data_IF_418921586458
#
_entry.id   IF_418921586458
#
_cell.length_a   1.000
_cell.length_b   1.000
_cell.length_c   1.000
_cell.angle_alpha   90.00
_cell.angle_beta   90.00
_cell.angle_gamma   90.00
#
_symmetry.space_group_name_H-M   'P 1'
#
loop_
_entity.id
_entity.type
_entity.pdbx_description
1 polymer ?
#
# COMPACT_ATOMS: atom_id res chain seq x y z
N UNK A 1 -16.23 -2.69 -12.52
CA UNK A 1 -17.23 -3.79 -12.05
C UNK A 1 -17.20 -4.39 -10.91
N UNK A 2 -15.98 -5.43 -11.29
CA UNK A 2 -16.16 -6.21 -9.95
C UNK A 2 -15.85 -5.83 -8.25
N UNK A 3 -14.63 -4.99 -8.68
CA UNK A 3 -14.18 -4.84 -7.26
C UNK A 3 -15.19 -3.74 -6.70
N UNK A 4 -16.14 -3.04 -7.80
CA UNK A 4 -16.56 -1.95 -6.94
C UNK A 4 -18.06 -3.23 -6.03
N UNK A 5 -18.32 -3.94 -6.59
CA UNK A 5 -19.31 -5.02 -6.24
C UNK A 5 -19.05 -5.78 -4.43
N UNK A 6 -17.72 -5.94 -4.79
CA UNK A 6 -17.14 -6.66 -3.79
C UNK A 6 -16.56 -5.45 -2.33
N UNK A 7 -16.34 -4.47 -2.94
CA UNK A 7 -16.21 -3.19 -1.90
C UNK A 7 -17.30 -3.22 -0.89
N UNK A 8 -18.96 -3.08 -2.12
CA UNK A 8 -19.90 -3.15 -1.44
C UNK A 8 -20.76 -3.83 -0.32
N UNK A 9 -20.26 -5.20 -0.79
CA UNK A 9 -20.47 -6.45 -0.02
C UNK A 9 -19.94 -6.28 1.36
N UNK A 10 -18.48 -6.16 1.50
CA UNK A 10 -17.38 -6.04 2.35
C UNK A 10 -17.79 -4.94 3.39
N UNK A 11 -17.68 -3.46 3.06
CA UNK A 11 -18.49 -2.82 3.48
C UNK A 11 -20.69 -2.84 4.46
N UNK A 12 -21.01 -3.47 3.61
CA UNK A 12 -22.61 -4.04 4.24
C UNK A 12 -21.95 -5.14 5.41
N UNK A 13 -20.89 -5.64 5.31
CA UNK A 13 -20.62 -7.11 6.01
C UNK A 13 -20.05 -6.10 7.23
N UNK A 14 -19.23 -5.08 7.07
CA UNK A 14 -19.03 -3.96 8.71
C UNK A 14 -20.08 -3.58 9.53
N UNK A 15 -21.12 -2.94 8.69
CA UNK A 15 -22.06 -2.44 9.21
C UNK A 15 -22.34 -3.31 10.18
N UNK A 16 -23.09 -4.61 9.69
CA UNK A 16 -23.70 -5.82 10.52
C UNK A 16 -22.91 -6.27 11.64
N UNK A 17 -22.04 -6.47 11.25
CA UNK A 17 -20.97 -7.20 12.34
C UNK A 17 -21.14 -5.82 13.46
N UNK A 18 -20.66 -4.70 13.27
CA UNK A 18 -20.59 -3.34 14.09
C UNK A 18 -21.62 -3.52 15.35
N UNK A 19 -23.12 -3.43 14.12
CA UNK A 19 -24.49 -3.65 14.83
C UNK A 19 -24.56 -4.74 15.98
N UNK A 20 -24.47 -6.26 15.54
CA UNK A 20 -23.99 -6.88 16.01
C UNK A 20 -23.68 -7.37 17.47
N UNK A 21 -21.90 -6.84 17.33
CA UNK A 21 -21.06 -6.41 18.09
C UNK A 21 -21.52 -5.74 19.43
N UNK A 22 -22.30 -4.24 19.05
CA UNK A 22 -22.60 -3.38 19.66
C UNK A 22 -23.50 -3.59 20.49
N UNK A 23 -24.79 -4.32 20.09
CA UNK A 23 -25.99 -4.56 20.70
C UNK A 23 -25.64 -6.13 21.63
N UNK A 24 -24.91 -6.94 21.33
CA UNK A 24 -24.32 -7.92 22.06
C UNK A 24 -23.62 -7.69 23.48
N UNK A 25 -22.64 -6.51 23.16
CA UNK A 25 -21.98 -5.45 23.98
C UNK A 25 -23.16 -4.76 24.43
N UNK A 26 -23.74 -4.18 24.38
CA UNK A 26 -25.11 -3.31 25.30
C UNK A 26 -25.75 -4.48 25.90
N UNK A 27 -26.20 -5.51 25.81
CA UNK A 27 -27.24 -6.38 26.45
C UNK A 27 -26.29 -7.04 27.21
N UNK A 28 -24.85 -7.63 27.39
CA UNK A 28 -24.27 -7.97 28.10
C UNK A 28 -24.10 -6.97 29.38
N UNK A 29 -23.64 -5.60 29.07
CA UNK A 29 -23.38 -4.41 29.73
C UNK A 29 -24.31 -4.16 30.87
N UNK A 30 -25.92 -4.35 29.90
CA UNK A 30 -26.86 -3.92 30.58
C UNK A 30 -27.20 -5.54 31.39
N UNK A 31 -26.72 -6.54 31.13
CA UNK A 31 -27.24 -7.50 32.19
C UNK A 31 -26.55 -7.68 33.38
N UNK A 32 -24.86 -7.04 33.36
CA UNK A 32 -24.00 -6.91 34.20
C UNK A 32 -24.51 -5.95 35.03
N UNK A 33 -24.84 -4.92 34.80
CA UNK A 33 -24.95 -3.55 35.72
C UNK A 33 -26.31 -3.86 36.19
N UNK A 34 -27.43 -4.60 35.62
CA UNK A 34 -28.58 -5.44 36.10
C UNK A 34 -28.61 -5.67 37.42
N UNK A 35 -27.64 -6.81 36.85
CA UNK A 35 -27.56 -8.10 38.11
C UNK A 35 -26.64 -7.14 39.57
N UNK A 36 -25.32 -6.81 39.19
CA UNK A 36 -24.65 -5.53 40.10
C UNK A 36 -25.29 -4.97 40.74
N UNK A 37 -25.94 -4.19 40.15
CA UNK A 37 -26.54 -3.08 40.45
C UNK A 37 -27.74 -3.26 41.51
N UNK A 38 -28.54 -4.05 40.56
CA UNK A 38 -30.19 -4.38 41.10
C UNK A 38 -29.94 -5.57 42.22
N UNK A 39 -29.30 -6.53 42.48
CA UNK A 39 -29.10 -7.78 43.38
C UNK A 39 -28.22 -7.23 44.39
N UNK A 40 -26.61 -6.78 43.86
CA UNK A 40 -25.97 -6.08 44.50
C UNK A 40 -26.26 -5.02 45.94
N UNK A 41 -27.35 -4.35 45.39
CA UNK A 41 -27.48 -2.90 45.91
C UNK A 41 -28.66 -3.39 46.63
N UNK A 42 -30.27 -3.58 45.96
CA UNK A 42 -31.21 -3.53 46.70
C UNK A 42 -31.49 -5.30 47.23
N UNK A 43 -30.59 -5.90 47.78
CA UNK A 43 -30.92 -7.66 47.98
C UNK A 43 -29.93 -7.87 49.07
N UNK A 44 -28.60 -7.11 48.60
CA UNK A 44 -28.00 -7.27 50.18
C UNK A 44 -27.21 -6.10 50.90
N UNK A 45 -27.37 -5.12 50.83
CA UNK A 45 -26.78 -3.94 51.13
C UNK A 45 -27.98 -3.28 51.54
N UNK A 46 -28.62 -3.20 53.10
CA UNK A 46 -29.35 -1.93 53.53
C UNK A 46 -28.29 -1.27 54.29
N UNK A 47 -28.18 -0.06 53.77
CA UNK A 47 -27.33 0.84 54.54
C UNK A 47 -25.89 0.39 54.19
N UNK A 48 -25.19 -0.11 53.60
CA UNK A 48 -23.70 -0.50 53.34
C UNK A 48 -23.23 -1.56 54.24
N UNK A 49 -24.21 -2.04 54.81
CA UNK A 49 -23.56 -3.28 56.29
C UNK A 49 -23.95 -4.66 55.74
N UNK A 50 -23.20 -5.58 55.49
CA UNK A 50 -23.62 -7.00 55.13
C UNK A 50 -24.23 -7.49 55.61
N UNK A 51 -25.41 -7.60 56.09
CA UNK A 51 -26.48 -8.39 57.08
C UNK A 51 -26.60 -9.90 56.82
N UNK A 52 -25.86 -10.63 55.50
CA UNK A 52 -26.19 -11.70 55.48
C UNK A 52 -24.88 -12.29 54.71
N UNK A 53 -23.79 -12.80 55.88
CA UNK A 53 -22.74 -12.87 54.91
C UNK A 53 -22.24 -14.44 53.93
N UNK A 54 -23.52 -14.97 54.43
CA UNK A 54 -23.76 -16.37 54.00
C UNK A 54 -24.50 -15.96 52.21
N UNK A 55 -25.45 -15.40 52.41
CA UNK A 55 -25.87 -14.79 50.78
C UNK A 55 -24.67 -14.20 49.77
N UNK A 56 -23.97 -13.45 50.32
CA UNK A 56 -23.26 -12.61 49.54
C UNK A 56 -22.29 -13.60 49.14
N UNK A 57 -21.61 -14.50 49.85
CA UNK A 57 -20.57 -15.73 49.53
C UNK A 57 -21.26 -16.53 48.36
N UNK A 58 -22.83 -17.07 48.43
CA UNK A 58 -23.28 -18.02 47.51
C UNK A 58 -23.80 -16.68 46.12
N UNK A 59 -24.01 -15.50 46.37
CA UNK A 59 -23.93 -15.06 45.51
C UNK A 59 -22.32 -14.51 44.32
N UNK A 60 -21.28 -14.55 44.97
CA UNK A 60 -20.09 -14.54 44.38
C UNK A 60 -19.51 -15.93 43.65
N UNK A 61 -19.82 -17.06 44.29
CA UNK A 61 -19.88 -18.04 44.04
C UNK A 61 -20.69 -18.55 42.79
N UNK A 62 -21.80 -17.63 42.28
CA UNK A 62 -22.47 -17.89 41.80
C UNK A 62 -22.49 -17.04 40.43
N UNK A 63 -22.07 -15.41 40.61
CA UNK A 63 -21.50 -14.55 39.60
C UNK A 63 -20.51 -14.64 38.68
N UNK A 64 -19.22 -15.53 39.51
CA UNK A 64 -17.57 -15.63 39.15
C UNK A 64 -17.50 -16.38 37.91
N UNK A 65 -18.51 -17.47 37.74
CA UNK A 65 -18.37 -18.39 36.47
C UNK A 65 -19.00 -17.64 35.69
N UNK A 66 -19.80 -17.26 35.90
CA UNK A 66 -20.92 -15.78 34.79
C UNK A 66 -19.69 -15.29 33.94
N UNK A 67 -19.32 -14.23 34.84
CA UNK A 67 -18.33 -13.37 34.07
C UNK A 67 -17.19 -13.74 33.50
N UNK A 68 -16.91 -15.18 33.85
CA UNK A 68 -15.46 -15.92 33.47
C UNK A 68 -16.05 -16.49 32.15
N UNK A 69 -17.05 -16.17 32.06
CA UNK A 69 -18.00 -17.41 30.56
C UNK A 69 -18.02 -15.58 29.60
N UNK A 70 -18.59 -14.79 30.20
CA UNK A 70 -18.58 -13.51 29.35
C UNK A 70 -17.36 -12.92 29.19
N UNK A 71 -16.39 -13.11 29.54
CA UNK A 71 -15.08 -12.83 29.45
C UNK A 71 -14.35 -13.71 28.33
N UNK A 72 -14.74 -14.84 28.44
CA UNK A 72 -14.61 -15.70 27.08
C UNK A 72 -14.93 -15.36 25.76
N UNK A 73 -16.55 -15.35 25.62
CA UNK A 73 -17.47 -14.89 24.97
C UNK A 73 -16.91 -13.75 24.00
N UNK A 74 -16.61 -12.55 24.95
CA UNK A 74 -15.69 -11.74 24.23
C UNK A 74 -14.66 -11.63 23.61
N UNK A 75 -13.86 -12.53 24.35
CA UNK A 75 -12.56 -12.34 23.59
C UNK A 75 -12.65 -13.78 22.19
N UNK A 76 -13.63 -14.26 22.47
CA UNK A 76 -13.72 -15.27 21.32
C UNK A 76 -14.69 -14.29 19.63
N UNK A 77 -15.11 -12.88 20.27
CA UNK A 77 -16.04 -12.55 19.39
C UNK A 77 -15.16 -11.91 18.94
N UNK A 78 -13.93 -10.83 19.46
CA UNK A 78 -12.71 -10.44 19.41
C UNK A 78 -12.06 -11.07 18.24
N UNK A 79 -11.41 -12.57 18.69
CA UNK A 79 -10.84 -13.24 17.84
C UNK A 79 -11.37 -13.61 16.69
N UNK A 80 -12.47 -13.85 16.05
CA UNK A 80 -13.29 -13.96 14.69
C UNK A 80 -13.77 -12.86 13.66
N UNK A 81 -13.69 -12.14 14.85
CA UNK A 81 -13.69 -10.66 13.80
C UNK A 81 -11.91 -10.11 13.35
N UNK A 82 -10.97 -10.68 14.12
CA UNK A 82 -9.83 -10.46 13.65
C UNK A 82 -9.53 -11.05 12.24
N UNK A 83 -9.93 -12.78 12.61
CA UNK A 83 -9.81 -14.01 11.13
C UNK A 83 -10.46 -13.13 9.97
N UNK A 84 -11.79 -13.00 10.52
CA UNK A 84 -12.40 -12.11 9.04
C UNK A 84 -11.98 -11.42 8.32
N UNK A 85 -10.81 -10.10 9.10
CA UNK A 85 -10.50 -9.04 8.44
C UNK A 85 -9.22 -9.52 7.95
N UNK A 86 -8.42 -10.49 8.45
CA UNK A 86 -7.12 -11.18 8.20
C UNK A 86 -7.75 -11.60 6.75
N UNK A 87 -8.88 -12.86 6.42
CA UNK A 87 -9.57 -13.27 5.44
C UNK A 87 -9.44 -12.77 3.85
N UNK A 88 -9.75 -10.89 4.62
CA UNK A 88 -10.84 -10.32 3.67
C UNK A 88 -9.25 -9.63 3.09
N UNK A 89 -7.85 -9.63 4.12
CA UNK A 89 -6.90 -8.71 3.62
C UNK A 89 -5.82 -9.55 3.34
N UNK A 90 -5.91 -10.51 3.46
CA UNK A 90 -5.22 -11.72 2.82
C UNK A 90 -5.19 -11.16 0.79
N UNK A 91 -6.16 -10.98 0.57
CA UNK A 91 -6.80 -10.83 -0.68
C UNK A 91 -5.99 -9.45 -1.19
N UNK A 92 -5.30 -8.77 -0.23
CA UNK A 92 -4.59 -7.48 -0.78
C UNK A 92 -3.33 -7.21 -0.18
N UNK A 93 -1.99 -7.11 -1.24
CA UNK A 93 -1.59 -7.32 -0.60
C UNK A 93 -0.32 -5.72 -1.10
N UNK A 94 -1.84 -4.58 -1.00
CA UNK A 94 -1.15 -3.62 -1.20
C UNK A 94 -1.09 -2.69 0.45
N UNK A 95 -1.51 -3.40 1.51
CA UNK A 95 -1.90 -2.86 2.66
C UNK A 95 -1.74 -3.79 3.58
N UNK A 96 -0.21 -3.48 4.63
CA UNK A 96 0.23 -4.52 5.35
C UNK A 96 -0.36 -4.32 6.80
N UNK A 97 -0.89 -5.57 7.39
CA UNK A 97 -1.40 -5.78 8.67
C UNK A 97 -1.06 -5.82 9.79
N UNK A 98 0.60 -5.39 9.65
CA UNK A 98 1.25 -5.32 10.74
C UNK A 98 1.91 -4.06 11.18
N UNK A 99 2.26 -3.57 12.03
CA UNK A 99 2.55 -2.24 12.35
C UNK A 99 4.22 -2.00 12.00
N UNK A 100 4.44 -0.48 11.54
CA UNK A 100 5.31 -0.03 10.86
C UNK A 100 6.71 -0.73 10.80
N UNK A 101 6.94 -1.09 12.39
CA UNK A 101 8.26 -1.42 12.67
C UNK A 101 8.00 -2.77 12.26
N UNK A 102 7.57 -3.33 12.15
CA UNK A 102 7.32 -5.26 11.80
C UNK A 102 6.87 -5.12 10.22
N UNK A 103 6.09 -4.07 9.37
CA UNK A 103 6.39 -3.88 8.22
C UNK A 103 7.26 -5.43 7.05
N UNK A 104 8.70 -5.54 7.69
CA UNK A 104 9.26 -5.95 6.85
C UNK A 104 9.15 -7.68 6.92
N UNK A 105 8.60 -7.96 8.13
CA UNK A 105 8.33 -9.56 8.25
C UNK A 105 6.88 -10.01 7.07
N UNK A 106 5.91 -9.22 6.69
CA UNK A 106 4.95 -9.46 5.75
C UNK A 106 5.47 -10.15 4.76
N UNK A 107 5.45 -11.20 4.37
CA UNK A 107 6.16 -11.56 2.94
C UNK A 107 5.38 -10.77 1.68
N UNK A 108 3.99 -10.99 1.90
CA UNK A 108 2.93 -10.63 1.06
C UNK A 108 3.54 -9.06 0.47
N UNK A 109 3.16 -8.11 1.34
CA UNK A 109 3.76 -6.98 1.12
C UNK A 109 5.15 -6.74 0.74
N UNK A 110 5.61 -7.27 0.97
CA UNK A 110 7.43 -6.91 0.81
C UNK A 110 7.56 -7.50 -0.66
N UNK A 111 7.09 -8.70 -0.95
CA UNK A 111 6.67 -9.06 -2.32
C UNK A 111 6.14 -8.03 -3.26
N UNK A 112 4.74 -7.92 -3.21
CA UNK A 112 4.32 -6.44 -4.00
C UNK A 112 5.02 -5.37 -4.10
N UNK A 113 5.54 -4.68 -2.85
CA UNK A 113 7.17 -3.31 -3.25
C UNK A 113 7.58 -4.15 -4.04
N UNK A 114 8.31 -4.85 -3.47
CA UNK A 114 9.58 -5.29 -5.00
C UNK A 114 9.17 -5.60 -6.31
N UNK A 115 7.67 -6.22 -6.41
CA UNK A 115 7.26 -6.06 -7.68
C UNK A 115 7.19 -4.69 -8.72
N UNK A 116 6.54 -3.46 -7.93
CA UNK A 116 6.11 -2.40 -7.97
C UNK A 116 7.76 -1.94 -8.11
N UNK A 117 8.55 -1.75 -7.56
CA UNK A 117 9.69 -1.31 -7.51
C UNK A 117 10.38 -1.94 -8.99
N UNK A 118 10.49 -3.16 -9.15
CA UNK A 118 11.03 -3.65 -10.32
C UNK A 118 10.57 -3.44 -11.66
N UNK A 119 8.69 -3.09 -11.17
CA UNK A 119 7.91 -2.57 -13.04
C UNK A 119 8.50 -1.05 -13.28
N UNK A 120 8.40 -0.36 -12.10
CA UNK A 120 8.84 0.90 -11.90
C UNK A 120 10.21 1.75 -12.58
N UNK A 121 11.16 0.08 -12.73
CA UNK A 121 12.80 0.40 -12.95
C UNK A 121 12.61 -0.01 -14.30
N UNK A 122 11.65 -1.22 -14.92
CA UNK A 122 11.93 -1.70 -16.25
C UNK A 122 11.08 -0.51 -17.02
N UNK A 123 9.70 0.22 -16.62
CA UNK A 123 8.95 0.24 -17.63
C UNK A 123 8.64 1.74 -17.04
N UNK A 124 10.12 2.52 -16.83
CA UNK A 124 10.09 3.99 -16.78
C UNK A 124 9.37 4.95 -17.91
N UNK A 125 7.56 5.62 -17.73
CA UNK A 125 7.79 6.16 -18.84
C UNK A 125 8.82 6.86 -19.75
N UNK A 126 9.53 7.76 -18.54
CA UNK A 126 10.49 9.23 -18.77
C UNK A 126 12.27 8.26 -19.72
N UNK A 127 12.55 6.88 -19.33
CA UNK A 127 13.72 6.54 -20.55
C UNK A 127 12.57 5.92 -20.94
N UNK A 128 11.48 5.17 -21.01
CA UNK A 128 11.05 5.00 -22.74
C UNK A 128 10.53 6.30 -23.79
N UNK A 129 10.46 7.16 -23.07
CA UNK A 129 10.10 8.17 -23.93
C UNK A 129 11.40 8.93 -24.11
N UNK A 130 12.60 9.23 -23.73
CA UNK A 130 13.89 9.25 -24.02
C UNK A 130 14.24 8.38 -24.86
N UNK A 131 14.62 6.93 -24.98
CA UNK A 131 14.66 6.08 -25.83
C UNK A 131 14.05 6.42 -27.56
N UNK A 132 12.33 6.46 -27.13
CA UNK A 132 11.97 6.93 -28.10
C UNK A 132 12.28 7.71 -29.00
N UNK A 133 12.87 8.89 -28.27
CA UNK A 133 13.30 9.76 -28.84
C UNK A 133 14.93 10.34 -29.82
N UNK A 134 15.87 9.18 -29.24
CA UNK A 134 16.82 8.76 -29.62
C UNK A 134 16.79 7.59 -30.87
N UNK A 135 15.59 6.60 -30.93
CA UNK A 135 15.63 5.72 -32.45
C UNK A 135 15.22 6.73 -33.21
N UNK A 136 16.09 6.62 -34.08
CA UNK A 136 15.72 7.67 -35.92
C UNK A 136 14.35 6.88 -35.91
N UNK A 137 13.17 8.28 -36.23
CA UNK A 137 12.40 8.07 -36.83
C UNK A 137 12.27 7.39 -38.14
N UNK A 138 13.23 6.96 -38.24
CA UNK A 138 13.40 6.86 -40.35
C UNK A 138 13.40 5.31 -40.14
N UNK A 139 12.22 4.61 -41.20
CA UNK A 139 11.72 3.16 -42.00
C UNK A 139 10.93 2.58 -40.90
N UNK A 140 10.01 2.53 -40.54
CA UNK A 140 8.83 1.89 -40.09
C UNK A 140 7.91 2.52 -40.39
N UNK A 141 7.03 2.60 -40.89
CA UNK A 141 5.58 2.49 -40.68
C UNK A 141 5.69 0.71 -40.22
N UNK A 142 5.63 0.68 -38.79
CA UNK A 142 5.46 -0.25 -38.11
C UNK A 142 3.40 -0.11 -37.73
N UNK A 143 2.60 -0.65 -38.96
CA UNK A 143 1.25 -0.80 -38.40
C UNK A 143 0.99 -0.03 -37.42
N UNK A 144 0.47 0.76 -36.49
CA UNK A 144 -0.06 1.47 -35.44
C UNK A 144 -1.10 0.18 -35.14
N UNK A 145 -1.40 -0.76 -35.81
CA UNK A 145 -2.94 -1.76 -35.61
C UNK A 145 -2.77 -2.29 -34.82
N UNK A 146 -1.27 -3.35 -34.26
CA UNK A 146 -1.61 -4.03 -33.04
C UNK A 146 -2.07 -2.96 -31.71
N UNK A 147 -3.35 -2.60 -31.78
CA UNK A 147 -4.28 -2.09 -30.55
C UNK A 147 -4.66 -3.97 -30.50
N UNK A 148 -3.96 -3.38 -28.94
CA UNK A 148 -4.23 -5.17 -28.59
C UNK A 148 -6.10 -5.62 -27.72
N UNK A 149 -6.30 -4.66 -28.37
CA UNK A 149 -8.03 -4.45 -27.84
C UNK A 149 -9.16 -3.64 -28.95
N UNK A 150 -9.41 -4.01 -29.58
CA UNK A 150 -10.98 -4.00 -30.13
C UNK A 150 -10.83 -4.37 -31.42
N UNK A 151 -11.32 -6.39 -31.30
CA UNK A 151 -11.81 -6.83 -32.55
C UNK A 151 -13.41 -6.79 -32.39
N UNK A 152 -13.62 -6.01 -33.03
CA UNK A 152 -14.89 -6.46 -34.16
C UNK A 152 -15.71 -4.97 -34.93
N UNK A 153 -15.61 -4.80 -35.88
CA UNK A 153 -16.57 -3.68 -36.72
C UNK A 153 -15.82 -3.08 -37.20
N UNK A 154 -15.50 -2.91 -38.57
CA UNK A 154 -15.76 -2.32 -39.48
C UNK A 154 -15.11 -2.01 -41.07
N UNK A 155 -15.25 -2.40 -42.44
CA UNK A 155 -15.00 -2.38 -43.18
C UNK A 155 -14.32 -1.41 -44.14
N UNK A 156 -13.09 -1.60 -44.83
CA UNK A 156 -12.62 -0.71 -46.19
C UNK A 156 -12.87 0.49 -46.24
N UNK A 157 -12.55 1.26 -46.51
CA UNK A 157 -12.21 1.87 -47.74
C UNK A 157 -10.31 2.03 -48.27
N UNK A 158 -9.94 1.77 -49.79
CA UNK A 158 -9.03 1.82 -50.35
C UNK A 158 -8.80 3.04 -50.68
N UNK A 159 -7.35 3.74 -50.41
CA UNK A 159 -7.23 4.80 -50.88
C UNK A 159 -5.90 4.85 -51.78
N UNK A 160 -5.63 4.64 -52.81
CA UNK A 160 -4.73 5.04 -53.55
C UNK A 160 -3.67 6.36 -53.61
N UNK A 161 -2.64 5.58 -53.21
CA UNK A 161 -1.47 6.91 -54.49
C UNK A 161 -1.11 8.09 -53.88
N UNK A 162 -0.02 8.56 -53.20
CA UNK A 162 1.00 9.52 -53.33
C UNK A 162 2.17 9.17 -53.47
N UNK A 163 3.33 9.29 -53.98
CA UNK A 163 4.72 9.09 -53.77
C UNK A 163 5.14 10.19 -54.81
N UNK A 164 5.76 11.22 -53.63
CA UNK A 164 6.67 12.69 -53.94
C UNK A 164 7.50 12.55 -53.00
N UNK A 165 8.64 11.94 -53.42
CA UNK A 165 10.18 12.43 -52.87
C UNK A 165 10.73 13.60 -53.04
N UNK A 166 10.26 14.15 -51.76
CA UNK A 166 11.11 15.72 -51.60
C UNK A 166 12.46 14.63 -50.08
N UNK A 167 13.51 15.01 -50.67
CA UNK A 167 14.38 14.73 -49.95
C UNK A 167 14.68 15.88 -49.54
N UNK A 168 13.83 16.13 -48.45
CA UNK A 168 13.91 17.48 -47.32
C UNK A 168 15.24 17.56 -46.63
N UNK A 169 15.96 17.97 -46.55
CA UNK A 169 17.27 18.04 -45.83
C UNK A 169 17.07 18.30 -44.26
N UNK A 170 16.69 17.42 -43.60
CA UNK A 170 16.69 17.21 -41.94
C UNK A 170 17.72 18.08 -41.50
N UNK A 171 18.07 19.36 -41.61
CA UNK A 171 18.90 20.29 -40.74
C UNK A 171 18.81 20.59 -39.30
N UNK A 172 19.27 19.17 -39.03
CA UNK A 172 19.36 18.76 -37.38
C UNK A 172 19.35 20.17 -36.98
N UNK A 173 19.42 20.70 -34.99
CA UNK A 173 19.82 21.83 -34.73
C UNK A 173 20.76 22.19 -34.94
N UNK A 174 21.43 23.25 -34.79
CA UNK A 174 22.82 23.52 -35.37
C UNK A 174 23.43 23.61 -33.38
N UNK A 175 24.70 23.89 -33.46
CA UNK A 175 25.02 23.37 -31.91
C UNK A 175 25.18 24.50 -31.20
N UNK A 176 24.77 25.92 -31.74
CA UNK A 176 24.22 27.37 -31.15
C UNK A 176 22.97 27.43 -30.58
N UNK A 177 21.82 26.73 -31.46
CA UNK A 177 20.66 26.33 -30.62
C UNK A 177 20.39 25.60 -29.77
N UNK A 178 21.52 23.98 -29.55
CA UNK A 178 21.14 23.44 -28.29
C UNK A 178 22.03 24.08 -27.23
N UNK A 179 23.26 24.92 -27.56
CA UNK A 179 23.80 25.55 -26.35
C UNK A 179 22.88 26.45 -25.66
N UNK A 180 22.04 27.73 -26.78
CA UNK A 180 21.35 28.68 -26.00
C UNK A 180 19.84 28.01 -25.14
N UNK A 181 19.50 26.77 -25.73
CA UNK A 181 18.38 25.70 -24.87
C UNK A 181 18.67 25.22 -23.96
N UNK A 182 20.25 25.25 -23.73
CA UNK A 182 21.01 24.80 -22.28
C UNK A 182 20.69 25.94 -21.36
N UNK A 183 21.39 26.78 -21.43
CA UNK A 183 21.48 28.32 -21.26
C UNK A 183 20.71 28.51 -20.51
N UNK A 184 19.02 28.75 -21.29
CA UNK A 184 17.91 28.77 -20.78
C UNK A 184 17.10 28.12 -19.91
N UNK A 185 17.51 26.54 -20.12
CA UNK A 185 17.22 25.36 -18.97
C UNK A 185 18.01 26.06 -17.39
N UNK A 186 19.41 26.50 -17.88
CA UNK A 186 20.20 26.43 -16.62
C UNK A 186 19.76 27.95 -15.80
N UNK A 187 19.70 29.03 -16.97
CA UNK A 187 18.71 30.02 -16.09
C UNK A 187 17.53 30.17 -15.35
N UNK A 188 16.54 29.09 -15.92
CA UNK A 188 15.49 29.10 -14.89
C UNK A 188 16.02 28.12 -13.55
N UNK A 189 16.64 26.99 -13.45
CA UNK A 189 16.97 26.12 -12.90
C UNK A 189 18.10 26.08 -12.15
N UNK A 190 18.61 26.68 -11.48
CA UNK A 190 19.75 26.90 -11.03
C UNK A 190 19.98 26.17 -9.94
N UNK A 191 19.36 25.65 -9.31
CA UNK A 191 20.03 24.18 -8.38
C UNK A 191 20.77 23.05 -9.15
N UNK A 192 20.51 22.90 -10.34
CA UNK A 192 21.19 22.38 -12.21
C UNK A 192 22.70 22.40 -12.20
N UNK A 193 22.56 23.99 -11.97
CA UNK A 193 23.76 24.11 -12.22
C UNK A 193 24.32 24.07 -10.87
N UNK A 194 24.27 24.00 -9.94
CA UNK A 194 25.23 23.50 -8.62
C UNK A 194 25.60 22.28 -8.67
N UNK A 195 24.43 21.31 -9.05
CA UNK A 195 24.94 19.90 -9.11
C UNK A 195 25.97 19.46 -10.14
N UNK A 196 25.49 19.86 -11.32
CA UNK A 196 26.12 20.18 -12.03
C UNK A 196 27.57 20.10 -12.39
N UNK A 197 28.20 21.44 -10.98
CA UNK A 197 29.41 22.29 -10.79
C UNK A 197 29.58 20.90 -9.69
N UNK A 198 29.31 20.62 -8.77
CA UNK A 198 29.44 19.30 -8.18
C UNK A 198 29.97 17.97 -8.38
N UNK A 199 28.95 17.94 -9.95
CA UNK A 199 29.45 16.80 -10.60
C UNK A 199 30.93 16.66 -11.49
N UNK A 200 31.17 18.04 -11.88
CA UNK A 200 32.42 17.83 -12.64
C UNK A 200 33.92 18.59 -11.57
N UNK A 201 33.68 18.58 -10.11
CA UNK A 201 34.61 18.83 -9.11
C UNK A 201 35.92 17.61 -9.56
N UNK A 202 36.68 17.68 -9.38
CA UNK A 202 37.54 16.53 -10.01
C UNK A 202 38.07 16.05 -7.83
N UNK A 203 37.51 16.42 -7.47
CA UNK A 203 37.55 15.89 -5.63
C UNK A 203 36.28 15.49 -5.59
N UNK A 204 35.30 15.16 -6.19
CA UNK A 204 33.40 14.63 -5.84
C UNK A 204 33.39 13.57 -5.34
N UNK A 205 34.25 12.30 -4.54
CA UNK A 205 34.22 11.40 -3.91
C UNK A 205 32.77 11.66 -3.49
N UNK A 206 31.88 10.38 -3.91
CA UNK A 206 30.37 10.94 -2.74
C UNK A 206 30.57 10.73 -1.73
N UNK A 207 30.06 12.34 -1.04
CA UNK A 207 29.96 12.18 0.33
C UNK A 207 28.93 11.71 0.44
N UNK A 208 28.97 10.08 1.01
CA UNK A 208 28.09 9.21 1.72
C UNK A 208 27.92 10.18 3.02
N UNK A 209 26.77 10.65 3.16
CA UNK A 209 26.09 10.43 4.22
C UNK A 209 26.43 10.12 5.61
N UNK A 210 27.03 10.93 6.21
CA UNK A 210 27.88 10.23 7.50
C UNK A 210 26.46 10.12 8.58
N UNK A 211 26.42 8.80 8.47
CA UNK A 211 24.91 8.55 8.63
C UNK A 211 24.32 7.17 8.92
N UNK A 212 25.37 6.49 9.43
CA UNK A 212 25.02 4.41 9.60
C UNK A 212 25.94 4.17 8.35
N UNK A 213 26.90 3.48 9.21
CA UNK A 213 27.98 2.34 8.75
C UNK A 213 27.14 0.94 8.25
N UNK A 214 26.62 0.80 7.76
CA UNK A 214 26.02 -0.83 6.80
C UNK A 214 26.87 -0.77 6.02
N UNK A 215 27.71 -2.17 5.75
CA UNK A 215 28.63 -3.07 4.56
C UNK A 215 27.63 -2.54 3.07
N UNK A 216 28.82 -1.95 2.26
CA UNK A 216 28.58 -2.07 1.05
C UNK A 216 29.51 -3.83 0.66
N UNK A 217 28.58 -4.69 -0.08
CA UNK A 217 29.92 -5.57 -1.21
C UNK A 217 29.36 -4.84 -2.24
N UNK A 218 30.11 -4.31 -3.26
CA UNK A 218 30.28 -4.54 -4.40
C UNK A 218 30.99 -5.48 -5.13
N UNK A 219 30.47 -7.01 -5.08
CA UNK A 219 31.28 -8.14 -5.81
C UNK A 219 29.45 -8.49 -6.09
N UNK A 220 29.84 -8.71 -7.78
CA UNK A 220 28.20 -9.42 -8.31
C UNK A 220 28.68 -11.20 -7.42
N UNK A 221 27.63 -11.26 -7.01
CA UNK A 221 27.25 -12.58 -6.28
C UNK A 221 25.87 -12.59 -6.07
N UNK A 222 25.33 -13.12 -6.61
CA UNK A 222 23.89 -13.90 -6.40
C UNK A 222 22.95 -13.21 -5.23
N UNK A 223 22.73 -12.18 -5.53
CA UNK A 223 21.02 -11.75 -4.97
C UNK A 223 20.72 -12.11 -3.76
N UNK A 224 21.26 -12.71 -3.07
CA UNK A 224 20.45 -13.66 -1.78
C UNK A 224 19.50 -12.40 -1.30
N UNK A 225 17.74 -12.65 -0.93
CA UNK A 225 16.61 -12.09 -0.87
C UNK A 225 16.77 -12.18 0.47
N UNK A 226 18.02 -11.97 1.61
CA UNK A 226 17.61 -11.84 2.70
C UNK A 226 18.35 -9.73 2.81
N UNK A 227 18.83 -9.57 2.15
CA UNK A 227 19.55 -8.59 2.51
C UNK A 227 18.51 -7.27 2.28
N UNK A 228 17.47 -7.54 1.28
CA UNK A 228 16.35 -6.55 1.50
C UNK A 228 15.66 -6.21 2.51
N UNK A 229 15.52 -6.70 3.11
CA UNK A 229 15.23 -6.76 4.70
C UNK A 229 15.05 -5.39 5.26
N UNK A 230 16.44 -5.06 5.35
CA UNK A 230 17.47 -4.22 6.08
C UNK A 230 17.61 -2.61 5.72
N UNK A 231 16.77 -2.74 4.28
CA UNK A 231 16.93 -1.09 3.99
C UNK A 231 15.25 -0.28 4.67
N UNK A 232 14.81 -0.75 5.08
CA UNK A 232 13.65 -0.03 5.28
C UNK A 232 12.53 0.28 6.71
N UNK A 233 13.57 -0.03 7.80
CA UNK A 233 13.13 0.31 8.85
C UNK A 233 13.60 1.78 9.14
#
# INVERSE_FOLDING_TARGET
AIQACWWARVNLDWQTVGQISLNTFLALVIRVLVLDNLIGRRILSHNGFVIRWCGFTWYICFALPFHLITSIAMALSRFMMLVGVAIVYVARLDTTLLPPDLQAYDPGYVAFMASVLMAHRHQNPVWQGFVHAFLPKGEGKLDKDTSWTDTLTSPRTHGLGSPSSHAEGSWGPTRGQKHWSLLRTLVKNPQLVLERRRACAPGGAPQAGDGGALDRPGACSSVRMEDVAISFS
#
